data_IF_748733846679
#
_entry.id   IF_748733846679
#
_cell.length_a   1.000
_cell.length_b   1.000
_cell.length_c   1.000
_cell.angle_alpha   90.00
_cell.angle_beta   90.00
_cell.angle_gamma   90.00
#
_symmetry.space_group_name_H-M   'P 1'
#
loop_
_entity.id
_entity.type
_entity.pdbx_description
1 polymer ?
#
# COMPACT_ATOMS: atom_id res chain seq x y z
N UNK A 1 -15.94 -3.42 -9.98
CA UNK A 1 -15.14 -3.69 -10.22
C UNK A 1 -14.16 -4.45 -9.97
N UNK A 2 -13.11 -5.65 -9.81
CA UNK A 2 -12.37 -6.59 -9.54
C UNK A 2 -11.18 -5.85 -9.14
N UNK A 3 -11.01 -6.02 -7.69
CA UNK A 3 -9.90 -5.04 -7.14
C UNK A 3 -8.22 -5.86 -6.45
N UNK A 4 -7.40 -5.29 -6.35
CA UNK A 4 -6.46 -5.57 -5.09
C UNK A 4 -5.65 -4.30 -5.20
N UNK A 5 -5.58 -3.68 -4.05
CA UNK A 5 -5.05 -2.41 -3.43
C UNK A 5 -4.15 -2.38 -2.68
N UNK A 6 -3.80 -3.58 -2.70
CA UNK A 6 -1.93 -3.75 -1.49
C UNK A 6 -1.43 -4.61 -2.41
N UNK A 7 -0.30 -4.22 -3.69
CA UNK A 7 0.49 -5.15 -4.51
C UNK A 7 1.92 -4.07 -3.74
N UNK A 8 3.27 -5.38 -3.45
CA UNK A 8 4.39 -4.53 -3.15
C UNK A 8 5.15 -4.69 -4.90
N UNK A 9 5.83 -3.73 -5.07
CA UNK A 9 6.71 -4.14 -6.45
C UNK A 9 8.32 -4.37 -6.11
N UNK A 10 9.41 -4.94 -6.57
CA UNK A 10 10.25 -4.98 -6.22
C UNK A 10 11.05 -3.59 -5.90
N UNK A 11 10.68 -2.52 -5.49
CA UNK A 11 11.15 -1.40 -5.05
C UNK A 11 10.72 -1.62 -3.15
N UNK A 12 9.86 -2.72 -2.64
CA UNK A 12 9.72 -3.12 -1.74
C UNK A 12 11.38 -4.16 -1.41
N UNK A 13 11.65 -4.09 -0.35
CA UNK A 13 13.00 -5.10 0.10
C UNK A 13 12.52 -6.56 0.13
N UNK A 14 11.23 -6.56 0.66
CA UNK A 14 10.70 -7.89 0.93
C UNK A 14 9.93 -9.18 -0.31
N UNK A 15 9.10 -7.96 -1.20
CA UNK A 15 9.00 -8.31 -2.60
C UNK A 15 10.23 -9.31 -3.49
N UNK A 16 9.79 -10.11 -4.56
CA UNK A 16 10.57 -10.59 -5.65
C UNK A 16 11.53 -9.79 -6.44
N UNK A 17 12.21 -9.88 -6.78
CA UNK A 17 12.75 -8.97 -7.80
C UNK A 17 12.05 -8.62 -9.34
N UNK A 18 11.49 -10.32 -9.42
CA UNK A 18 10.35 -10.21 -10.50
C UNK A 18 9.13 -9.55 -10.25
N UNK A 19 9.18 -8.53 -9.01
CA UNK A 19 7.54 -7.74 -9.06
C UNK A 19 8.20 -6.63 -10.23
N UNK A 20 8.37 -7.24 -11.45
CA UNK A 20 8.31 -5.26 -12.01
C UNK A 20 7.01 -4.74 -12.35
N UNK A 21 7.17 -3.70 -13.10
CA UNK A 21 5.94 -2.94 -13.48
C UNK A 21 5.16 -3.70 -14.65
N UNK A 22 5.94 -4.07 -15.91
CA UNK A 22 4.93 -4.59 -16.78
C UNK A 22 4.39 -6.10 -15.76
N UNK A 23 5.39 -7.28 -15.11
CA UNK A 23 4.86 -8.12 -14.59
C UNK A 23 3.53 -8.30 -13.80
N UNK A 24 3.74 -6.89 -12.87
CA UNK A 24 2.84 -6.58 -12.20
C UNK A 24 1.17 -6.18 -12.38
N UNK A 25 1.21 -5.10 -13.83
CA UNK A 25 0.18 -5.19 -14.74
C UNK A 25 -0.31 -5.61 -15.57
N UNK A 26 0.56 -7.12 -16.09
CA UNK A 26 -0.17 -8.03 -17.00
C UNK A 26 -0.52 -8.85 -16.28
N UNK A 27 0.39 -9.16 -14.92
CA UNK A 27 -0.21 -10.46 -13.93
C UNK A 27 -2.20 -10.10 -13.38
N UNK A 28 -1.97 -8.59 -12.73
CA UNK A 28 -3.47 -8.20 -12.62
C UNK A 28 -4.59 -8.10 -13.92
N UNK A 29 -3.77 -8.20 -14.77
CA UNK A 29 -4.88 -8.27 -16.24
C UNK A 29 -5.67 -9.76 -16.46
N UNK A 30 -4.27 -10.83 -16.38
CA UNK A 30 -4.21 -12.12 -16.32
C UNK A 30 -5.39 -12.47 -15.38
N UNK A 31 -5.23 -12.34 -14.39
CA UNK A 31 -5.89 -12.30 -13.15
C UNK A 31 -7.89 -11.90 -12.65
N UNK A 32 -7.45 -11.26 -13.73
CA UNK A 32 -8.88 -10.26 -14.57
C UNK A 32 -9.36 -9.36 -13.75
N UNK A 33 -8.02 -8.85 -13.16
CA UNK A 33 -8.49 -7.29 -11.82
C UNK A 33 -8.37 -6.45 -12.83
N UNK A 34 -9.89 -5.18 -12.82
CA UNK A 34 -10.14 -4.34 -13.21
C UNK A 34 -9.05 -2.96 -12.77
N UNK A 35 -9.14 -2.82 -11.49
CA UNK A 35 -8.08 -1.97 -10.74
C UNK A 35 -6.91 -2.44 -9.66
N UNK A 36 -5.90 -1.76 -9.87
CA UNK A 36 -5.09 -2.17 -8.60
C UNK A 36 -4.15 -1.15 -7.73
N UNK A 37 -3.58 -1.19 -7.12
CA UNK A 37 -2.74 -0.35 -6.29
C UNK A 37 -1.32 -0.88 -6.02
N UNK A 38 -0.41 -0.18 -6.58
CA UNK A 38 1.16 -1.14 -5.69
C UNK A 38 1.58 -0.09 -4.53
N UNK A 39 1.71 -0.29 -3.64
CA UNK A 39 2.02 0.11 -2.10
C UNK A 39 3.28 -0.32 -1.77
N UNK A 40 4.47 0.05 -2.27
CA UNK A 40 5.69 -0.24 -1.98
C UNK A 40 6.21 0.37 -0.79
N UNK A 41 6.94 0.34 0.56
CA UNK A 41 6.88 0.29 1.17
C UNK A 41 7.81 1.82 1.44
N UNK A 42 7.03 2.63 2.50
CA UNK A 42 7.67 4.36 2.25
C UNK A 42 8.31 4.72 1.14
N UNK A 43 7.63 4.39 0.16
CA UNK A 43 8.30 5.34 -1.17
C UNK A 43 7.35 5.15 -2.64
N UNK A 44 7.10 6.22 -3.19
CA UNK A 44 5.91 6.31 -4.32
C UNK A 44 6.87 5.85 -5.72
N UNK A 45 8.28 5.78 -5.53
CA UNK A 45 9.27 6.22 -6.58
C UNK A 45 8.85 5.15 -8.23
N UNK A 46 8.38 4.18 -8.07
CA UNK A 46 7.58 3.00 -8.57
C UNK A 46 6.63 3.85 -9.55
N UNK A 47 6.02 4.24 -8.80
CA UNK A 47 4.55 4.77 -9.03
C UNK A 47 4.63 5.44 -10.62
N UNK A 48 5.56 5.86 -11.26
CA UNK A 48 5.74 7.00 -12.89
C UNK A 48 5.83 5.93 -13.98
N UNK A 49 6.67 4.48 -13.62
CA UNK A 49 6.63 3.55 -14.33
C UNK A 49 5.53 2.97 -14.15
N UNK A 50 4.63 2.72 -13.10
CA UNK A 50 3.47 1.67 -13.35
C UNK A 50 2.51 3.09 -14.13
N UNK A 51 2.26 3.93 -13.87
CA UNK A 51 1.19 4.65 -15.14
C UNK A 51 1.72 5.15 -16.04
N UNK A 52 3.03 4.57 -16.66
CA UNK A 52 3.18 4.81 -18.30
C UNK A 52 2.97 3.07 -18.67
N UNK A 53 2.83 1.98 -17.73
CA UNK A 53 2.62 0.73 -18.26
C UNK A 53 1.32 0.60 -18.71
N UNK A 54 0.40 1.18 -17.43
CA UNK A 54 -1.37 0.76 -17.11
C UNK A 54 -1.95 1.85 -18.85
N UNK A 55 -1.27 2.69 -18.87
CA UNK A 55 -2.12 3.91 -19.35
C UNK A 55 -2.57 3.51 -20.71
N UNK A 56 -1.91 2.71 -21.46
CA UNK A 56 -2.58 1.91 -22.98
C UNK A 56 -3.20 0.45 -22.38
N UNK A 57 -3.08 0.08 -21.31
CA UNK A 57 -3.91 -1.39 -21.28
C UNK A 57 -5.09 -1.25 -20.37
N UNK A 58 -5.86 -2.16 -20.64
CA UNK A 58 -7.45 -2.44 -20.08
C UNK A 58 -7.35 -2.85 -17.98
N UNK A 59 -6.56 -1.70 -17.31
CA UNK A 59 -5.99 -2.04 -16.19
C UNK A 59 -6.76 -0.32 -15.56
N UNK A 60 -7.44 -0.49 -14.40
CA UNK A 60 -6.94 1.03 -14.10
C UNK A 60 -5.13 0.65 -12.59
N UNK A 61 -5.37 2.17 -12.62
CA UNK A 61 -4.97 2.54 -11.38
C UNK A 61 -5.42 3.04 -9.96
N UNK A 62 -5.12 3.18 -8.98
CA UNK A 62 -4.97 4.00 -7.69
C UNK A 62 -3.83 3.97 -7.63
N UNK A 63 -2.97 5.09 -7.22
CA UNK A 63 -1.39 5.23 -6.82
C UNK A 63 -1.34 5.04 -5.56
N UNK A 64 -0.50 4.10 -4.95
CA UNK A 64 -0.47 3.35 -3.55
C UNK A 64 0.90 3.71 -2.78
N UNK A 65 1.03 3.22 -1.04
CA UNK A 65 2.20 3.56 -0.69
C UNK A 65 1.62 2.98 0.71
N UNK A 66 2.65 1.99 0.90
CA UNK A 66 2.56 1.46 2.66
C UNK A 66 3.53 2.29 3.49
N UNK A 67 2.72 2.90 4.14
CA UNK A 67 3.80 3.77 5.14
C UNK A 67 3.56 2.91 6.87
N UNK A 68 4.79 3.19 7.18
CA UNK A 68 5.13 2.36 8.28
C UNK A 68 5.65 3.86 9.31
N UNK A 69 4.43 4.38 9.92
CA UNK A 69 4.12 4.95 11.36
C UNK A 69 5.50 5.05 12.17
N UNK A 70 5.68 6.03 13.03
CA UNK A 70 6.18 5.72 14.48
C UNK A 70 6.17 4.45 15.28
N UNK A 71 5.02 4.24 15.31
CA UNK A 71 4.25 3.24 16.20
C UNK A 71 4.16 1.81 15.53
N UNK A 72 5.23 1.66 14.16
CA UNK A 72 5.18 0.39 13.46
C UNK A 72 4.06 -0.13 12.91
N UNK A 73 3.06 1.11 12.82
CA UNK A 73 1.55 0.52 12.17
C UNK A 73 1.89 0.99 10.89
N UNK A 74 1.85 -0.25 10.28
CA UNK A 74 1.46 -0.11 8.88
C UNK A 74 0.08 1.02 7.97
N UNK A 75 0.31 1.44 7.11
CA UNK A 75 -1.27 2.45 6.61
C UNK A 75 -1.07 2.88 5.35
N UNK A 76 -1.91 2.27 4.24
CA UNK A 76 -1.92 2.69 3.04
C UNK A 76 -2.50 3.77 2.86
N UNK A 77 -1.81 4.71 1.59
CA UNK A 77 -2.19 6.17 1.44
C UNK A 77 -2.59 5.67 0.07
N UNK A 78 -3.76 5.63 -0.70
CA UNK A 78 -4.05 5.33 -1.90
C UNK A 78 -4.97 6.70 -2.46
N UNK A 79 -4.29 7.43 -3.74
CA UNK A 79 -4.88 8.20 -4.26
C UNK A 79 -4.89 8.46 -5.17
N UNK A 80 -5.97 9.13 -6.55
CA UNK A 80 -5.90 8.93 -7.60
C UNK A 80 -5.47 9.30 -8.97
N UNK A 81 -4.73 10.83 -8.05
CA UNK A 81 -3.86 11.72 -8.93
C UNK A 81 -2.12 11.18 -8.72
N UNK A 82 -1.41 10.89 -9.85
CA UNK A 82 -0.07 10.59 -9.52
C UNK A 82 1.05 11.98 -8.89
N UNK A 83 0.33 13.01 -9.14
CA UNK A 83 1.05 14.17 -8.95
C UNK A 83 0.93 14.20 -6.81
N UNK A 84 -0.56 14.21 -6.74
CA UNK A 84 -0.68 13.87 -4.77
C UNK A 84 0.01 12.77 -4.51
N UNK A 85 0.10 11.40 -5.01
CA UNK A 85 0.55 10.36 -4.39
C UNK A 85 2.24 10.88 -4.30
N UNK A 86 3.08 11.87 -5.50
CA UNK A 86 4.79 11.93 -5.52
C UNK A 86 4.30 13.08 -4.73
N UNK A 87 3.87 14.06 -4.36
CA UNK A 87 3.57 15.10 -3.32
C UNK A 87 3.86 14.58 -1.95
N UNK A 88 2.54 13.51 -1.60
CA UNK A 88 3.12 12.95 -0.09
C UNK A 88 4.35 12.35 -0.57
N UNK A 89 4.96 11.17 -1.04
CA UNK A 89 5.92 10.40 -1.43
C UNK A 89 7.46 11.50 -0.73
N UNK A 90 7.57 12.91 -1.27
CA UNK A 90 8.36 13.76 -0.68
C UNK A 90 8.06 14.23 0.59
N UNK A 91 6.97 13.92 1.24
CA UNK A 91 6.67 14.04 2.54
C UNK A 91 7.39 13.35 3.07
N UNK A 92 7.01 11.72 2.84
CA UNK A 92 7.47 10.55 3.22
C UNK A 92 8.90 10.90 3.47
N UNK A 93 9.79 10.40 2.23
CA UNK A 93 11.11 11.26 2.13
C UNK A 93 11.89 11.91 3.25
N UNK A 94 10.77 13.01 3.69
CA UNK A 94 11.61 13.95 4.67
C UNK A 94 11.47 13.62 6.01
N UNK A 95 10.45 12.54 6.11
CA UNK A 95 9.99 12.25 7.56
C UNK A 95 10.73 11.08 7.81
N UNK A 96 11.36 10.02 7.17
CA UNK A 96 11.89 8.83 6.78
C UNK A 96 13.35 9.31 7.63
N UNK A 97 14.00 8.16 8.33
CA UNK A 97 14.77 8.41 9.19
C UNK A 97 16.27 7.35 8.02
N UNK A 98 17.02 7.91 7.86
CA UNK A 98 18.15 7.34 6.77
C UNK A 98 19.21 6.10 7.47
N UNK A 99 18.58 4.95 6.92
CA UNK A 99 19.89 3.87 7.48
C UNK A 99 19.98 3.17 5.95
N UNK A 100 21.23 2.82 6.28
CA UNK A 100 21.83 2.00 4.92
C UNK A 100 21.20 0.54 5.18
N UNK A 101 20.64 0.01 3.90
CA UNK A 101 20.16 -1.01 3.80
C UNK A 101 20.89 -1.87 4.09
N UNK A 102 20.82 -3.32 4.38
CA UNK A 102 21.89 -4.36 4.22
C UNK A 102 20.87 -5.43 3.23
N UNK A 103 21.02 -5.48 2.06
CA UNK A 103 20.54 -6.29 1.16
C UNK A 103 20.63 -7.89 1.46
N UNK A 104 21.74 -8.34 2.18
CA UNK A 104 21.89 -9.51 2.43
C UNK A 104 20.73 -10.07 3.24
N UNK A 105 20.27 -8.96 4.17
CA UNK A 105 19.26 -9.22 5.14
C UNK A 105 18.01 -9.35 4.62
N UNK A 106 18.14 -7.93 4.13
CA UNK A 106 16.46 -7.38 3.90
C UNK A 106 15.99 -7.54 2.58
N UNK A 107 17.12 -8.00 1.47
CA UNK A 107 16.41 -8.19 0.34
C UNK A 107 16.80 -6.37 -0.80
N UNK A 108 16.78 -6.73 -1.96
CA UNK A 108 17.42 -5.72 -3.52
C UNK A 108 16.09 -4.46 -2.98
N UNK A 109 16.30 -3.29 -3.21
CA UNK A 109 14.97 -1.78 -3.71
C UNK A 109 15.68 -1.18 -4.53
N UNK A 110 14.91 -2.10 -5.91
CA UNK A 110 15.01 -1.76 -7.56
C UNK A 110 13.67 -0.86 -7.78
N UNK A 111 14.06 0.27 -8.38
CA UNK A 111 13.28 1.19 -8.90
C UNK A 111 13.48 0.90 -10.67
N UNK A 112 12.44 0.45 -11.01
CA UNK A 112 12.81 0.10 -12.91
C UNK A 112 11.84 1.21 -13.57
N UNK A 113 12.05 1.53 -14.50
CA UNK A 113 11.35 2.25 -15.78
C UNK A 113 10.16 1.25 -16.57
N UNK A 114 9.39 1.90 -17.23
CA UNK A 114 8.38 1.03 -18.27
C UNK A 114 8.80 0.12 -19.01
N UNK A 115 10.16 -0.03 -19.14
CA UNK A 115 10.26 -1.41 -19.80
C UNK A 115 11.19 -2.70 -19.11
N UNK A 116 10.90 -2.33 -18.09
CA UNK A 116 11.75 -2.86 -16.89
C UNK A 116 12.84 -3.23 -16.71
N UNK A 117 13.54 -2.05 -17.14
CA UNK A 117 14.97 -1.76 -16.89
C UNK A 117 15.23 -1.28 -15.76
N UNK A 118 16.58 -1.57 -14.67
CA UNK A 118 16.63 -0.96 -13.34
C UNK A 118 17.33 0.71 -13.90
N UNK A 119 17.04 1.28 -13.12
CA UNK A 119 16.74 2.75 -13.25
C UNK A 119 17.89 3.34 -12.19
N UNK A 120 16.97 2.43 -11.15
CA UNK A 120 17.78 2.91 -9.45
C UNK A 120 17.59 1.73 -8.73
N UNK A 121 18.62 1.45 -7.80
CA UNK A 121 18.86 0.62 -6.80
C UNK A 121 19.07 1.91 -5.30
N UNK A 122 18.00 1.61 -4.53
CA UNK A 122 18.12 2.66 -3.31
C UNK A 122 19.09 1.85 -2.32
N UNK A 123 19.95 2.65 -1.54
CA UNK A 123 20.86 2.21 -0.74
C UNK A 123 20.01 2.51 0.81
N UNK A 124 19.05 3.31 1.07
CA UNK A 124 18.43 3.74 1.81
C UNK A 124 16.85 2.82 2.41
N UNK A 125 16.92 1.79 3.59
CA UNK A 125 16.12 1.25 3.57
C UNK A 125 14.74 1.75 4.07
N UNK A 126 13.72 0.92 3.44
CA UNK A 126 12.42 1.20 3.34
C UNK A 126 11.63 0.93 4.68
N UNK A 127 11.72 -0.68 4.71
CA UNK A 127 11.40 -1.14 6.35
C UNK A 127 11.77 -0.16 7.21
N UNK A 128 11.63 0.95 7.31
CA UNK A 128 11.97 1.98 8.90
C UNK A 128 10.70 2.48 9.02
N UNK A 129 10.35 2.63 10.32
CA UNK A 129 9.25 3.26 11.08
C UNK A 129 9.50 4.91 10.69
N UNK A 130 8.82 5.62 10.05
CA UNK A 130 8.92 7.33 10.12
C UNK A 130 8.90 8.07 11.67
N UNK A 131 9.42 9.20 11.25
CA UNK A 131 9.62 9.92 13.08
C UNK A 131 8.28 10.23 13.11
N UNK A 132 7.10 10.20 12.32
CA UNK A 132 5.31 10.92 12.15
C UNK A 132 4.92 9.91 12.99
N UNK A 133 3.78 9.84 13.36
CA UNK A 133 2.55 9.47 13.76
C UNK A 133 1.44 8.71 13.28
N UNK A 134 1.13 7.64 13.32
CA UNK A 134 -0.19 7.22 12.83
C UNK A 134 -1.22 8.09 11.92
N UNK A 135 -1.65 9.42 13.37
CA UNK A 135 -2.31 10.48 13.22
C UNK A 135 -1.78 11.41 11.96
N UNK A 136 -0.55 11.68 12.25
CA UNK A 136 0.32 12.50 11.33
C UNK A 136 0.55 12.29 9.74
N UNK A 137 0.95 10.62 10.19
CA UNK A 137 0.42 9.73 8.41
C UNK A 137 -0.93 10.01 7.94
N UNK A 138 -1.64 9.61 8.39
CA UNK A 138 -2.96 9.83 7.95
C UNK A 138 -3.57 11.12 7.65
N UNK A 139 -3.52 12.26 8.39
CA UNK A 139 -4.02 13.54 8.23
C UNK A 139 -2.93 14.36 6.88
N UNK A 140 -1.69 13.57 6.69
CA UNK A 140 -0.91 14.23 5.53
C UNK A 140 -1.69 13.39 4.18
N UNK A 141 -1.62 12.07 4.37
CA UNK A 141 -2.82 11.62 3.40
C UNK A 141 -3.32 12.30 2.68
N UNK A 142 -4.72 12.52 4.01
CA UNK A 142 -5.49 13.32 2.95
C UNK A 142 -5.62 14.45 2.98
N UNK A 143 -4.37 15.51 3.58
CA UNK A 143 -4.29 17.01 2.68
C UNK A 143 -3.37 16.41 1.49
N UNK A 144 -3.29 15.49 0.86
CA UNK A 144 -2.71 15.53 -0.37
C UNK A 144 -3.73 14.37 -1.12
N UNK A 145 -5.03 14.42 -0.59
CA UNK A 145 -6.37 13.88 -1.36
C UNK A 145 -6.60 12.59 -1.73
N UNK A 146 -5.45 12.18 -0.80
CA UNK A 146 -5.73 10.68 -0.55
C UNK A 146 -6.51 9.77 0.21
N UNK A 147 -6.76 8.19 0.48
CA UNK A 147 -7.37 7.65 1.26
C UNK A 147 -6.23 6.87 2.01
N UNK A 148 -6.98 7.18 3.73
CA UNK A 148 -6.07 6.15 4.55
C UNK A 148 -6.63 4.82 5.24
N UNK A 149 -5.75 3.99 4.47
CA UNK A 149 -6.80 2.30 5.30
C UNK A 149 -5.80 1.93 6.09
N UNK A 150 -5.82 1.68 7.15
CA UNK A 150 -5.11 0.83 8.53
C UNK A 150 -5.34 -0.89 7.29
N UNK A 151 -3.40 -0.77 7.13
CA UNK A 151 -3.39 -2.49 6.67
C UNK A 151 -3.27 -3.30 7.54
N UNK A 152 -3.97 -4.68 6.99
CA UNK A 152 -3.64 -5.81 7.64
C UNK A 152 -3.93 -5.88 8.91
N UNK A 153 -5.31 -4.99 9.65
CA UNK A 153 -5.11 -4.41 10.94
C UNK A 153 -4.87 -5.60 12.16
N UNK A 154 -5.66 -6.74 11.86
CA UNK A 154 -5.24 -7.94 13.00
C UNK A 154 -3.83 -9.23 12.57
N UNK A 155 -3.59 -8.92 11.18
CA UNK A 155 -2.67 -10.43 10.99
C UNK A 155 -1.01 -10.33 10.80
N UNK A 156 -0.70 -9.12 11.14
CA UNK A 156 0.89 -8.57 11.00
C UNK A 156 1.03 -8.40 12.25
N UNK A 157 2.36 -8.14 12.49
CA UNK A 157 3.16 -7.39 13.76
C UNK A 157 2.22 -6.02 13.40
N UNK A 158 2.93 -5.31 11.99
CA UNK A 158 2.19 -3.99 11.94
C UNK A 158 1.00 -3.49 12.04
N UNK A 159 0.86 -5.00 11.96
CA UNK A 159 -1.21 -4.00 12.19
C UNK A 159 -1.62 -3.60 13.29
N UNK A 160 -2.73 -2.48 12.97
CA UNK A 160 -3.16 -1.63 14.16
C UNK A 160 -3.19 -2.52 15.24
N UNK A 161 -4.30 -3.03 15.53
CA UNK A 161 -4.60 -4.19 16.77
C UNK A 161 -3.28 -4.77 17.13
N UNK A 162 -2.75 -5.42 16.19
CA UNK A 162 -1.81 -6.52 16.67
C UNK A 162 -0.52 -5.75 17.43
N UNK A 163 -0.22 -4.36 16.93
CA UNK A 163 0.88 -3.78 17.70
C UNK A 163 0.33 -2.74 18.60
N UNK A 164 -0.89 -2.27 18.44
CA UNK A 164 -1.57 -1.39 19.83
C UNK A 164 -2.65 -2.03 20.36
N UNK A 165 -3.56 -2.82 20.21
CA UNK A 165 -4.15 -3.81 20.86
C UNK A 165 -5.54 -3.36 20.68
N UNK A 166 -5.55 -2.00 19.77
CA UNK A 166 -7.16 -1.07 19.84
C UNK A 166 -7.13 0.22 18.12
N UNK A 167 -8.03 0.15 17.99
CA UNK A 167 -7.74 1.13 17.15
C UNK A 167 -8.42 2.53 17.35
N UNK A 168 -7.90 3.57 17.82
CA UNK A 168 -7.70 5.27 18.65
C UNK A 168 -9.36 5.51 18.11
N UNK A 169 -10.02 5.96 18.69
CA UNK A 169 -11.67 5.90 18.50
C UNK A 169 -11.94 7.53 17.20
N UNK A 170 -10.90 8.75 17.61
CA UNK A 170 -10.58 10.08 16.89
C UNK A 170 -9.60 9.79 15.41
N UNK A 171 -8.99 8.42 15.18
CA UNK A 171 -8.21 8.45 13.85
C UNK A 171 -9.17 8.30 12.92
N UNK A 172 -9.05 9.12 11.85
CA UNK A 172 -9.34 9.59 11.18
C UNK A 172 -9.46 8.71 9.89
N UNK A 173 -9.48 7.53 9.77
CA UNK A 173 -9.09 6.44 8.97
C UNK A 173 -10.30 6.31 7.77
N UNK A 174 -10.48 6.12 6.46
CA UNK A 174 -11.24 5.82 5.47
C UNK A 174 -11.47 3.61 5.45
N UNK A 175 -10.80 3.34 5.44
CA UNK A 175 -10.78 1.75 5.60
C UNK A 175 -10.26 1.19 6.34
N UNK A 176 -10.22 -0.15 6.39
CA UNK A 176 -9.62 -0.94 7.19
C UNK A 176 -9.21 -2.17 6.33
N UNK A 177 -8.22 -3.10 6.01
CA UNK A 177 -7.73 -4.11 5.17
C UNK A 177 -8.19 -5.29 6.27
N UNK A 178 -8.55 -6.35 6.03
CA UNK A 178 -9.10 -7.42 6.59
C UNK A 178 -8.44 -8.42 6.15
N UNK A 179 -8.86 -9.93 6.43
CA UNK A 179 -8.30 -11.35 5.76
C UNK A 179 -9.90 -12.07 5.44
N UNK A 180 -10.83 -12.04 6.07
CA UNK A 180 -11.73 -12.40 6.16
C UNK A 180 -12.93 -11.63 7.45
N UNK A 181 -14.23 -12.11 6.69
CA UNK A 181 -15.63 -11.76 7.41
C UNK A 181 -15.50 -11.96 9.37
N UNK A 182 -14.98 -12.80 9.65
CA UNK A 182 -14.81 -13.00 10.93
C UNK A 182 -13.62 -12.08 11.56
N UNK A 183 -12.38 -11.65 11.10
CA UNK A 183 -12.20 -10.44 11.37
C UNK A 183 -13.01 -9.31 11.55
N UNK A 184 -13.23 -8.67 10.62
CA UNK A 184 -14.58 -7.70 10.89
C UNK A 184 -15.41 -7.84 11.93
N UNK A 185 -16.16 -9.04 12.21
CA UNK A 185 -17.15 -9.17 13.26
C UNK A 185 -16.44 -8.91 14.27
N UNK A 186 -14.59 -9.40 14.60
CA UNK A 186 -14.14 -9.08 15.87
C UNK A 186 -13.73 -7.95 16.18
N UNK A 187 -13.52 -7.33 15.24
CA UNK A 187 -12.71 -5.87 15.05
C UNK A 187 -14.29 -4.94 15.48
N UNK A 188 -15.31 -5.23 14.89
CA UNK A 188 -16.62 -4.62 15.31
C UNK A 188 -16.99 -4.65 16.62
N UNK A 189 -17.44 -5.90 17.46
CA UNK A 189 -17.30 -6.27 18.90
C UNK A 189 -16.40 -5.46 19.78
N UNK A 190 -15.55 -5.63 18.91
CA UNK A 190 -14.67 -4.60 20.23
C UNK A 190 -14.23 -3.24 19.99
N UNK A 191 -14.47 -2.27 19.03
CA UNK A 191 -14.71 -1.46 18.32
C UNK A 191 -16.34 -0.43 17.82
N UNK A 192 -17.11 -1.03 18.83
CA UNK A 192 -18.49 -0.51 18.45
C UNK A 192 -18.62 1.09 17.84
N UNK A 193 -17.89 1.92 17.86
CA UNK A 193 -17.74 3.28 17.19
C UNK A 193 -17.30 3.06 15.86
N UNK A 194 -16.86 2.40 15.62
CA UNK A 194 -16.46 1.78 13.69
C UNK A 194 -17.79 1.47 13.04
N UNK A 195 -18.53 2.65 12.39
CA UNK A 195 -19.52 2.33 11.92
C UNK A 195 -19.09 3.03 10.40
N UNK A 196 -20.09 2.49 9.47
CA UNK A 196 -20.20 2.78 8.24
C UNK A 196 -18.31 2.71 7.55
N UNK A 197 -17.53 2.19 8.03
CA UNK A 197 -16.14 1.77 7.19
C UNK A 197 -16.09 0.87 5.87
N UNK A 198 -15.13 1.32 5.42
CA UNK A 198 -14.78 0.26 3.96
C UNK A 198 -14.10 -0.85 4.61
N UNK A 199 -14.35 -2.13 4.11
CA UNK A 199 -13.90 -3.42 4.35
C UNK A 199 -12.95 -3.59 2.95
N UNK A 200 -11.70 -3.34 3.60
CA UNK A 200 -11.01 -4.14 1.98
C UNK A 200 -10.14 -5.78 1.93
N UNK A 201 -10.15 -6.29 1.50
CA UNK A 201 -9.40 -7.56 1.24
C UNK A 201 -8.59 -7.55 0.23
N UNK A 202 -7.14 -7.45 0.46
CA UNK A 202 -6.41 -7.21 -0.78
C UNK A 202 -5.11 -8.52 -0.03
N UNK A 203 -4.09 -8.48 -1.00
CA UNK A 203 -3.36 -9.45 -1.41
C UNK A 203 -2.17 -9.64 -0.31
N UNK A 204 -1.55 -8.27 -0.12
CA UNK A 204 -0.20 -8.06 0.28
C UNK A 204 0.67 -8.50 -0.40
N UNK A 205 0.34 -8.79 -2.12
CA UNK A 205 1.34 -9.39 -2.50
C UNK A 205 2.80 -9.31 -2.71
N UNK A 206 3.59 -10.17 -2.25
CA UNK A 206 5.09 -9.90 -2.39
C UNK A 206 5.92 -10.82 -3.74
N UNK A 207 5.22 -11.60 -4.14
CA UNK A 207 5.12 -12.35 -5.15
C UNK A 207 4.05 -12.46 -6.29
N UNK A 208 4.29 -12.46 -7.80
CA UNK A 208 3.01 -12.53 -8.81
C UNK A 208 2.06 -13.51 -8.52
N UNK A 209 2.14 -14.61 -8.38
CA UNK A 209 1.54 -15.51 -7.67
C UNK A 209 0.07 -15.53 -6.78
N UNK A 210 0.63 -14.35 -5.93
CA UNK A 210 0.03 -14.22 -4.72
C UNK A 210 -0.79 -12.99 -4.87
N UNK A 211 -0.66 -12.43 -6.18
CA UNK A 211 -1.70 -11.20 -6.29
C UNK A 211 -3.12 -11.71 -6.50
N UNK A 212 -4.01 -11.54 -5.81
CA UNK A 212 -5.68 -11.91 -5.85
C UNK A 212 -6.00 -12.25 -7.13
N UNK A 213 -6.66 -13.19 -7.43
CA UNK A 213 -8.06 -13.20 -8.21
C UNK A 213 -9.06 -12.08 -8.84
N UNK A 214 -9.53 -12.06 -9.50
CA UNK A 214 -11.54 -11.26 -9.40
C UNK A 214 -12.05 -11.92 -8.35
N UNK A 215 -12.01 -12.09 -7.03
CA UNK A 215 -12.28 -12.12 -5.98
C UNK A 215 -13.47 -11.16 -5.47
N UNK A 216 -12.94 -9.97 -5.08
CA UNK A 216 -12.87 -8.91 -3.98
C UNK A 216 -13.88 -7.41 -5.43
N UNK A 217 -14.83 -7.35 -5.01
CA UNK A 217 -15.52 -5.90 -6.13
C UNK A 217 -15.37 -4.94 -4.73
N UNK A 218 -15.03 -3.43 -5.57
CA UNK A 218 -15.33 -2.71 -5.54
C UNK A 218 -16.34 -1.50 -6.30
N UNK A 219 -17.25 -0.80 -5.56
CA UNK A 219 -18.19 0.25 -6.71
C UNK A 219 -16.96 1.38 -6.53
N UNK A 220 -16.50 2.37 -7.11
CA UNK A 220 -15.93 3.38 -7.64
C UNK A 220 -16.52 4.52 -6.68
N UNK A 221 -17.85 4.79 -6.81
CA UNK A 221 -19.10 5.00 -6.32
C UNK A 221 -18.65 5.53 -4.50
N UNK A 222 -18.23 4.58 -3.91
CA UNK A 222 -18.14 4.18 -2.94
C UNK A 222 -16.75 4.92 -2.15
N UNK A 223 -16.41 4.76 -3.47
CA UNK A 223 -14.59 5.33 -2.93
C UNK A 223 -14.32 7.19 -3.64
N UNK A 224 -15.45 8.04 -4.32
CA UNK A 224 -15.52 8.97 -4.91
C UNK A 224 -16.35 9.58 -3.90
#
# INVERSE_FOLDING_TARGET
MYYDFHIHSALSPCANDEMTPNNIINMAIIKGLDIIAVCDHNSTLQQNALHEVAKDKDISLLYGIEVESREEVHILGLFKDLIDNQNFGKWVDSNKPYIKNNESFFGKQLVFNKNDEIVEKLDGLLLVSLSSSIEEVINQIHQYNGKAILAHALDKQNGIITHLGYIPKDLKFDGIEVKDNLQIEKIKSKHPWIKDTMWLFNSDAHNLIDINEALYEINLKDWM
#
